data_IF_061947645392
#
_entry.id   IF_061947645392
#
_cell.length_a   1.000
_cell.length_b   1.000
_cell.length_c   1.000
_cell.angle_alpha   90.00
_cell.angle_beta   90.00
_cell.angle_gamma   90.00
#
_symmetry.space_group_name_H-M   'P 1'
#
loop_
_entity.id
_entity.type
_entity.pdbx_description
1 polymer ?
#
# COMPACT_ATOMS: atom_id res chain seq x y z
N UNK A 1 3.92 33.59 54.56
CA UNK A 1 4.80 33.29 53.04
C UNK A 1 5.54 32.50 52.69
N UNK A 2 5.55 31.25 53.55
CA UNK A 2 6.09 30.00 52.86
C UNK A 2 5.47 29.43 51.93
N UNK A 3 3.75 29.24 51.87
CA UNK A 3 2.60 29.45 50.84
C UNK A 3 2.81 29.81 49.49
N UNK A 4 3.11 31.10 49.79
CA UNK A 4 3.50 31.84 48.16
C UNK A 4 4.11 31.57 47.19
N UNK A 5 5.94 31.06 48.23
CA UNK A 5 6.49 30.75 46.91
C UNK A 5 6.17 28.90 46.72
N UNK A 6 5.46 28.61 47.30
CA UNK A 6 5.28 27.15 46.97
C UNK A 6 4.31 27.08 45.34
N UNK A 7 3.84 28.16 46.05
CA UNK A 7 2.81 28.05 44.60
C UNK A 7 3.16 28.60 42.97
N UNK A 8 4.29 29.58 43.59
CA UNK A 8 4.83 30.64 42.53
C UNK A 8 5.99 29.01 42.01
N UNK A 9 7.04 28.24 42.94
CA UNK A 9 7.71 26.94 41.92
C UNK A 9 7.00 26.03 41.51
N UNK A 10 5.35 25.90 41.81
CA UNK A 10 4.87 24.83 40.61
C UNK A 10 4.23 25.43 39.52
N UNK A 11 3.75 26.92 39.64
CA UNK A 11 3.49 27.53 38.41
C UNK A 11 4.91 27.62 37.52
N UNK A 12 5.93 27.72 37.98
CA UNK A 12 7.24 27.95 36.94
C UNK A 12 7.47 26.32 36.40
N UNK A 13 7.65 25.40 37.27
CA UNK A 13 7.78 24.11 36.69
C UNK A 13 6.45 23.80 35.35
N UNK A 14 5.49 23.99 36.06
CA UNK A 14 4.31 24.07 34.81
C UNK A 14 4.36 24.40 33.13
N UNK A 15 5.17 25.80 33.22
CA UNK A 15 5.31 26.70 32.23
C UNK A 15 6.35 26.46 31.21
N UNK A 16 7.63 25.09 31.70
CA UNK A 16 8.78 24.39 31.13
C UNK A 16 8.61 23.17 30.48
N UNK A 17 7.27 22.81 30.81
CA UNK A 17 7.17 21.67 29.66
C UNK A 17 6.43 22.26 28.63
N UNK A 18 7.58 23.00 27.91
CA UNK A 18 7.30 23.29 26.47
C UNK A 18 7.93 21.90 25.74
N UNK A 19 6.82 20.43 25.42
CA UNK A 19 7.19 19.74 25.13
C UNK A 19 7.70 20.30 23.62
N UNK A 20 9.17 19.89 23.22
CA UNK A 20 9.62 19.98 21.80
C UNK A 20 9.11 19.13 21.07
N UNK A 21 7.84 18.93 20.66
CA UNK A 21 7.41 18.13 19.86
C UNK A 21 8.40 18.55 18.32
N UNK A 22 9.32 17.78 18.17
CA UNK A 22 9.95 17.23 16.52
C UNK A 22 8.87 16.75 16.01
N UNK A 23 8.30 17.61 14.94
CA UNK A 23 7.70 17.35 14.18
C UNK A 23 8.47 16.63 13.10
N UNK A 24 7.99 15.53 12.39
CA UNK A 24 8.66 14.51 11.51
C UNK A 24 8.72 14.93 10.07
N UNK A 25 10.09 15.46 10.35
CA UNK A 25 10.51 15.88 8.55
C UNK A 25 10.29 15.46 7.25
N UNK A 26 9.89 15.93 6.15
CA UNK A 26 10.03 15.51 5.05
C UNK A 26 11.22 14.55 4.94
N UNK A 27 10.89 13.29 4.62
CA UNK A 27 12.41 12.78 3.82
C UNK A 27 12.45 12.38 2.73
N UNK A 28 13.09 12.96 1.80
CA UNK A 28 13.45 11.87 0.01
C UNK A 28 13.77 10.73 0.44
N UNK A 29 13.29 10.18 -0.83
CA UNK A 29 13.39 8.64 -1.06
C UNK A 29 13.69 8.13 -2.16
N UNK A 30 14.07 7.70 -2.75
CA UNK A 30 13.96 6.42 -4.54
C UNK A 30 13.31 5.64 -4.04
N UNK A 31 12.83 4.94 -5.01
CA UNK A 31 11.99 3.29 -5.08
C UNK A 31 13.53 2.37 -5.72
N UNK A 32 13.82 1.36 -5.17
CA UNK A 32 14.92 0.04 -5.43
C UNK A 32 13.70 -0.34 -6.69
N UNK A 33 14.96 -1.50 -7.14
CA UNK A 33 13.99 -2.37 -7.86
C UNK A 33 12.78 -2.65 -7.81
N UNK A 34 11.80 -3.01 -8.30
CA UNK A 34 10.41 -3.26 -8.33
C UNK A 34 10.14 -4.56 -9.29
N UNK A 35 9.91 -5.89 -8.63
CA UNK A 35 9.65 -7.14 -9.42
C UNK A 35 8.09 -6.97 -9.15
N UNK A 36 7.20 -7.62 -10.17
CA UNK A 36 5.96 -7.70 -9.67
C UNK A 36 6.03 -8.56 -8.93
N UNK A 37 5.41 -7.97 -7.59
CA UNK A 37 5.17 -8.98 -6.38
C UNK A 37 4.34 -9.56 -6.36
N UNK A 38 4.68 -11.05 -5.96
CA UNK A 38 4.11 -12.53 -5.80
C UNK A 38 3.42 -12.59 -5.01
N UNK A 39 2.03 -11.90 -5.07
CA UNK A 39 1.02 -12.20 -3.77
C UNK A 39 0.45 -12.80 -3.23
N UNK A 40 -0.22 -13.68 -3.84
CA UNK A 40 -0.57 -15.25 -3.32
C UNK A 40 -0.40 -16.13 -4.47
N UNK A 41 0.08 -17.56 -3.64
CA UNK A 41 -0.36 -18.52 -4.46
C UNK A 41 -1.86 -19.24 -4.02
N UNK A 42 -2.98 -19.51 -5.16
CA UNK A 42 -4.10 -19.82 -5.14
C UNK A 42 -3.71 -21.77 -5.59
N UNK A 43 -4.59 -22.29 -4.84
CA UNK A 43 -4.65 -23.83 -4.67
C UNK A 43 -4.82 -24.78 -6.10
N UNK A 44 -5.32 -23.80 -6.85
CA UNK A 44 -5.74 -23.66 -8.52
C UNK A 44 -5.11 -23.81 -9.13
N UNK A 45 -5.23 -25.37 -9.89
CA UNK A 45 -3.89 -25.11 -11.10
C UNK A 45 -4.49 -25.05 -12.91
N UNK A 46 -3.64 -25.61 -13.29
CA UNK A 46 -3.89 -25.14 -15.11
C UNK A 46 -5.03 -25.84 -15.59
N UNK A 47 -4.90 -27.17 -15.40
CA UNK A 47 -5.62 -27.78 -15.64
C UNK A 47 -7.23 -28.17 -15.08
N UNK A 48 -7.17 -27.61 -13.73
CA UNK A 48 -8.96 -27.04 -13.22
C UNK A 48 -9.20 -25.87 -13.67
N UNK A 49 -8.68 -25.15 -13.96
CA UNK A 49 -9.14 -23.74 -14.21
C UNK A 49 -9.46 -24.30 -16.19
N UNK A 50 -8.66 -24.93 -17.06
CA UNK A 50 -9.06 -25.23 -18.67
C UNK A 50 -10.17 -25.95 -17.86
N UNK A 51 -10.42 -27.13 -17.42
CA UNK A 51 -11.18 -28.38 -17.02
C UNK A 51 -12.88 -27.50 -17.17
N UNK A 52 -12.88 -25.83 -16.13
CA UNK A 52 -13.95 -25.02 -15.98
C UNK A 52 -13.93 -24.01 -16.86
N UNK A 53 -13.32 -24.16 -17.91
CA UNK A 53 -13.64 -23.26 -19.28
C UNK A 53 -12.60 -22.03 -18.98
N UNK A 54 -11.64 -21.87 -18.46
CA UNK A 54 -10.57 -20.61 -18.20
C UNK A 54 -9.61 -20.85 -19.03
N UNK A 55 -9.24 -19.59 -20.15
CA UNK A 55 -8.49 -19.82 -20.64
C UNK A 55 -7.19 -18.71 -20.56
N UNK A 56 -6.30 -18.09 -20.83
CA UNK A 56 -5.37 -17.45 -21.51
C UNK A 56 -5.94 -16.15 -21.92
N UNK A 57 -6.02 -15.27 -21.32
CA UNK A 57 -6.37 -13.90 -21.75
C UNK A 57 -7.76 -13.29 -21.28
N UNK A 58 -8.78 -14.19 -20.32
CA UNK A 58 -9.89 -14.52 -19.40
C UNK A 58 -9.71 -13.37 -18.33
N UNK A 59 -10.61 -12.53 -18.17
CA UNK A 59 -10.81 -12.10 -17.13
C UNK A 59 -11.72 -12.05 -16.14
N UNK A 60 -10.98 -12.44 -15.11
CA UNK A 60 -11.88 -12.88 -13.87
C UNK A 60 -11.38 -12.12 -12.55
N UNK A 61 -13.00 -11.97 -11.54
CA UNK A 61 -12.90 -11.83 -10.55
C UNK A 61 -12.62 -12.85 -8.87
N UNK A 62 -11.76 -12.78 -8.40
CA UNK A 62 -11.03 -13.08 -6.99
C UNK A 62 -12.20 -12.06 -6.17
N UNK A 63 -12.24 -12.97 -5.06
CA UNK A 63 -13.03 -12.93 -3.86
C UNK A 63 -11.97 -13.14 -2.59
N UNK A 64 -11.45 -12.37 -2.02
CA UNK A 64 -10.78 -13.09 -0.73
C UNK A 64 -10.85 -12.02 0.39
N UNK A 65 -11.29 -12.52 1.07
CA UNK A 65 -11.61 -11.74 2.77
C UNK A 65 -12.69 -10.92 2.32
N UNK A 66 -13.75 -10.74 1.48
CA UNK A 66 -14.80 -9.53 1.46
C UNK A 66 -13.74 -8.30 0.12
N UNK A 67 -13.10 -8.85 -0.12
CA UNK A 67 -12.05 -7.78 -0.84
C UNK A 67 -12.18 -8.72 -2.51
N UNK A 68 -12.70 -7.42 -3.61
CA UNK A 68 -12.62 -8.27 -4.64
C UNK A 68 -11.78 -7.66 -6.02
N UNK A 69 -11.08 -8.29 -6.31
CA UNK A 69 -10.04 -8.11 -6.96
C UNK A 69 -10.33 -8.74 -8.70
N UNK A 70 -9.87 -7.93 -10.16
CA UNK A 70 -10.22 -7.82 -11.22
C UNK A 70 -8.51 -8.56 -11.84
N UNK A 71 -8.61 -9.86 -12.28
CA UNK A 71 -7.07 -10.04 -12.44
C UNK A 71 -7.48 -11.47 -13.75
N UNK A 72 -6.30 -11.09 -14.89
CA UNK A 72 -6.44 -11.15 -16.44
C UNK A 72 -5.44 -12.67 -16.48
N UNK A 73 -6.04 -14.11 -16.34
CA UNK A 73 -5.12 -15.14 -16.45
C UNK A 73 -3.99 -15.01 -17.63
N UNK A 74 -3.10 -15.22 -17.69
CA UNK A 74 -2.25 -14.37 -18.42
C UNK A 74 -0.80 -15.63 -18.07
N UNK A 75 0.13 -16.35 -19.66
CA UNK A 75 1.08 -16.80 -19.28
C UNK A 75 2.81 -16.03 -18.20
N UNK A 76 2.46 -14.88 -18.03
CA UNK A 76 3.59 -13.26 -17.84
C UNK A 76 2.89 -13.11 -16.61
N UNK A 77 3.45 -12.38 -15.49
CA UNK A 77 3.30 -11.23 -14.95
C UNK A 77 2.48 -10.13 -15.90
N UNK A 78 1.83 -9.37 -15.51
CA UNK A 78 1.35 -7.77 -16.81
C UNK A 78 1.83 -6.64 -16.00
N UNK A 79 2.04 -5.74 -16.52
CA UNK A 79 2.91 -4.73 -15.39
C UNK A 79 1.54 -3.88 -15.18
N UNK A 80 0.91 -3.76 -15.22
CA UNK A 80 -0.57 -2.85 -14.94
C UNK A 80 -1.73 -3.36 -14.77
N UNK A 81 -1.61 -4.72 -14.59
CA UNK A 81 -3.04 -5.45 -14.46
C UNK A 81 -2.51 -6.66 -13.23
N UNK A 82 -3.54 -6.55 -12.15
CA UNK A 82 -3.39 -7.92 -11.39
C UNK A 82 -3.68 -8.86 -12.38
N UNK A 83 -2.83 -10.20 -12.40
CA UNK A 83 -2.03 -11.51 -13.00
C UNK A 83 -2.46 -12.08 -12.50
N UNK A 84 -2.87 -13.53 -13.11
CA UNK A 84 -3.08 -15.12 -12.02
C UNK A 84 -2.53 -15.44 -13.61
N UNK A 85 -1.25 -16.01 -13.00
CA UNK A 85 -0.25 -17.24 -13.34
C UNK A 85 -0.49 -18.64 -12.98
N UNK A 86 -0.90 -19.11 -14.32
CA UNK A 86 -1.60 -20.89 -13.40
C UNK A 86 -0.28 -21.53 -13.70
N UNK A 87 0.14 -22.70 -12.83
CA UNK A 87 0.60 -23.56 -12.88
C UNK A 87 0.31 -24.96 -12.88
N UNK A 88 0.85 -25.82 -12.89
CA UNK A 88 0.41 -27.44 -12.94
C UNK A 88 -0.35 -27.49 -11.98
N UNK A 89 -0.20 -27.35 -10.56
CA UNK A 89 -0.93 -27.78 -9.39
C UNK A 89 -1.48 -26.10 -8.68
N UNK A 90 -1.07 -25.34 -8.51
CA UNK A 90 -1.10 -23.88 -8.31
C UNK A 90 -1.39 -22.74 -9.29
N UNK A 91 -1.94 -21.88 -8.72
CA UNK A 91 -1.98 -20.31 -9.31
C UNK A 91 -1.10 -19.40 -8.88
N UNK A 92 -0.16 -18.48 -9.52
CA UNK A 92 0.25 -17.18 -8.72
C UNK A 92 -1.05 -15.94 -9.53
N UNK A 93 -0.99 -15.31 -8.24
CA UNK A 93 -1.27 -13.65 -7.96
C UNK A 93 -0.59 -12.62 -8.03
N UNK A 94 -0.29 -12.11 -9.25
CA UNK A 94 0.75 -10.83 -9.37
C UNK A 94 0.00 -9.40 -9.15
N UNK A 95 0.40 -8.63 -8.67
CA UNK A 95 -0.28 -7.75 -8.15
C UNK A 95 0.61 -6.67 -9.18
N UNK A 96 0.06 -5.07 -10.02
CA UNK A 96 1.06 -4.60 -11.07
C UNK A 96 1.32 -3.54 -9.40
N UNK A 97 3.09 -3.21 -10.01
CA UNK A 97 3.63 -2.28 -9.35
C UNK A 97 3.46 -0.62 -9.74
N UNK A 98 2.37 0.14 -9.26
CA UNK A 98 1.91 0.73 -9.57
C UNK A 98 3.23 2.41 -9.82
N UNK A 99 4.15 2.10 -9.63
CA UNK A 99 4.94 3.53 -9.21
C UNK A 99 6.15 2.30 -9.85
N UNK A 100 6.97 3.08 -10.85
CA UNK A 100 8.03 3.07 -11.33
C UNK A 100 9.59 2.64 -10.31
N UNK A 101 10.58 1.88 -10.90
CA UNK A 101 11.86 1.42 -10.12
C UNK A 101 12.50 2.88 -10.29
N UNK A 102 13.02 3.77 -9.63
CA UNK A 102 13.97 5.05 -9.76
C UNK A 102 13.00 5.98 -9.52
N UNK A 103 11.43 5.88 -8.78
CA UNK A 103 10.51 7.17 -8.83
C UNK A 103 11.13 7.75 -7.65
N UNK A 104 11.17 9.02 -7.07
CA UNK A 104 11.38 9.78 -5.92
C UNK A 104 10.06 9.87 -5.19
N UNK A 105 10.39 9.82 -3.97
CA UNK A 105 9.09 10.20 -3.45
C UNK A 105 9.47 10.79 -2.07
N UNK A 106 8.42 11.63 -0.89
CA UNK A 106 8.65 12.16 -0.10
C UNK A 106 8.24 11.79 0.86
N UNK A 107 8.77 10.83 1.90
CA UNK A 107 8.02 10.41 3.20
C UNK A 107 7.53 11.98 4.20
N UNK A 108 6.07 11.87 4.76
CA UNK A 108 5.64 12.91 5.28
C UNK A 108 4.94 12.32 6.22
N UNK A 109 4.67 12.79 7.82
CA UNK A 109 3.96 12.47 8.25
C UNK A 109 2.17 12.70 8.13
N UNK A 110 1.15 11.46 8.34
CA UNK A 110 0.04 11.52 7.53
C UNK A 110 -0.89 12.50 8.47
N UNK A 111 -1.64 13.19 8.37
CA UNK A 111 -2.23 14.51 8.91
C UNK A 111 -3.18 13.26 10.19
N UNK A 112 -3.61 13.67 10.91
CA UNK A 112 -4.77 12.96 12.37
C UNK A 112 -5.70 12.94 11.65
N UNK A 113 -6.40 13.42 10.96
CA UNK A 113 -7.78 12.94 10.00
C UNK A 113 -7.79 12.01 9.49
N UNK A 114 -6.65 11.69 8.51
CA UNK A 114 -6.72 10.27 7.70
C UNK A 114 -6.00 9.44 8.28
N UNK A 115 -5.86 9.26 9.96
CA UNK A 115 -5.82 8.20 10.39
C UNK A 115 -7.30 7.40 10.91
N UNK A 116 -8.25 8.04 11.02
CA UNK A 116 -9.28 7.08 11.08
C UNK A 116 -10.05 6.37 9.65
N UNK A 117 -9.56 6.60 8.48
CA UNK A 117 -9.79 6.21 7.21
C UNK A 117 -9.52 4.25 7.24
N UNK A 118 -11.05 3.73 7.21
CA UNK A 118 -10.24 2.45 6.84
C UNK A 118 -9.74 2.03 5.61
N UNK A 119 -8.72 1.09 5.18
CA UNK A 119 -7.64 1.14 4.31
C UNK A 119 -8.25 1.07 2.67
N UNK A 120 -7.79 2.72 2.47
CA UNK A 120 -8.09 3.69 1.78
C UNK A 120 -7.06 4.14 0.66
N UNK A 121 -6.63 3.28 -0.40
CA UNK A 121 -4.96 3.82 -1.40
C UNK A 121 -5.79 4.85 -1.65
N UNK A 122 -4.88 6.13 -1.33
CA UNK A 122 -5.20 7.49 -1.88
C UNK A 122 -3.96 7.61 -3.24
N UNK A 123 -4.38 7.55 -4.02
CA UNK A 123 -3.50 7.95 -5.26
C UNK A 123 -3.67 9.36 -5.38
N UNK A 124 -2.87 10.09 -5.21
CA UNK A 124 -2.80 11.27 -5.39
C UNK A 124 -1.94 11.95 -6.48
N UNK A 125 -2.29 12.62 -7.98
CA UNK A 125 -1.07 12.64 -9.28
C UNK A 125 -1.84 13.31 -10.11
N UNK A 126 -1.05 13.86 -10.71
CA UNK A 126 -1.46 14.36 -11.64
C UNK A 126 -1.04 14.04 -13.50
N UNK A 127 -1.85 13.03 -13.92
CA UNK A 127 -1.63 12.00 -15.13
C UNK A 127 -2.16 12.81 -16.57
N UNK A 128 -1.02 13.08 -17.34
CA UNK A 128 -1.66 13.85 -18.77
C UNK A 128 -1.22 11.97 -19.70
N UNK A 129 -2.09 11.68 -20.46
CA UNK A 129 -2.45 10.76 -21.43
C UNK A 129 -2.21 11.32 -22.73
N UNK A 130 -0.96 10.87 -23.27
CA UNK A 130 -0.99 11.03 -25.15
C UNK A 130 -0.89 9.61 -25.62
N UNK A 131 -2.09 10.42 -26.93
CA UNK A 131 -2.26 8.77 -27.39
C UNK A 131 -1.29 8.69 -28.75
#
# INVERSE_FOLDING_TARGET
MKRLSIVLLITLTVLTSCTTEKRPQALPFTLDEQRCAMVATLSVGSEELAQSGYRSGDWVRLEIEGITLRALIADAPHRLYPTVVAREHTSILYLPTAIESGAEGVLRLSPSDERQGGSAVSLSGSFVFTF
#
